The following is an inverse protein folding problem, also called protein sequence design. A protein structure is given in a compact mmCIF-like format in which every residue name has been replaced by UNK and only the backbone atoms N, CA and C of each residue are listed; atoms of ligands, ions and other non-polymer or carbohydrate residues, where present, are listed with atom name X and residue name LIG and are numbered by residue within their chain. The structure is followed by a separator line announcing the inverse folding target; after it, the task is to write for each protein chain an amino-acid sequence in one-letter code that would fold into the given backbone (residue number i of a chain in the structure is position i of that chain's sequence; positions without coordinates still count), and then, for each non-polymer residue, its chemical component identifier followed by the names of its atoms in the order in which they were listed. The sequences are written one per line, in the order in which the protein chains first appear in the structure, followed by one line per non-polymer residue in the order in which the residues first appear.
data_IF_458926071192
#
_entry.id   IF_458926071192
#
_cell.length_a   1.000
_cell.length_b   1.000
_cell.length_c   1.000
_cell.angle_alpha   90.00
_cell.angle_beta   90.00
_cell.angle_gamma   90.00
#
_symmetry.space_group_name_H-M   'P 1'
#
loop_
_entity.id
_entity.type
_entity.pdbx_description
1 polymer ?
2 non-polymer ?
#
# COMPACT_ATOMS: atom_id res chain seq x y z
N UNK A 1 12.88 -15.78 22.38
CA UNK A 1 14.15 -16.49 22.07
C UNK A 1 14.46 -16.46 20.57
N UNK A 2 15.42 -17.27 20.14
CA UNK A 2 15.81 -17.32 18.75
C UNK A 2 14.64 -17.53 17.79
N UNK A 3 14.93 -17.39 16.50
CA UNK A 3 13.94 -17.51 15.44
C UNK A 3 12.85 -18.56 15.68
N UNK A 4 13.03 -19.79 15.17
CA UNK A 4 12.00 -20.81 15.35
C UNK A 4 10.78 -20.48 16.22
N UNK A 5 10.93 -20.56 17.53
CA UNK A 5 9.81 -20.34 18.45
C UNK A 5 9.26 -18.94 18.74
N UNK A 6 10.08 -17.89 18.63
CA UNK A 6 9.59 -16.55 18.92
C UNK A 6 10.08 -15.43 17.98
N UNK A 7 9.16 -14.58 17.57
CA UNK A 7 9.48 -13.46 16.70
C UNK A 7 9.60 -12.19 17.51
N UNK A 8 10.40 -11.26 17.01
CA UNK A 8 10.61 -10.01 17.68
C UNK A 8 10.30 -8.88 16.72
N UNK A 9 9.81 -7.76 17.26
CA UNK A 9 9.48 -6.61 16.44
C UNK A 9 9.03 -5.42 17.24
N UNK A 10 9.03 -4.24 16.62
CA UNK A 10 8.60 -3.04 17.30
C UNK A 10 7.08 -3.07 17.28
N UNK A 11 6.48 -3.26 18.44
CA UNK A 11 5.03 -3.36 18.51
C UNK A 11 4.27 -2.35 19.36
N UNK A 12 3.06 -2.04 18.89
CA UNK A 12 2.16 -1.13 19.56
C UNK A 12 1.81 -1.79 20.89
N UNK A 13 1.68 -0.99 21.94
CA UNK A 13 1.35 -1.52 23.26
C UNK A 13 -0.04 -1.11 23.64
N UNK A 14 -0.50 0.01 23.10
CA UNK A 14 -1.84 0.51 23.36
C UNK A 14 -2.16 1.61 22.36
N UNK A 15 -3.41 1.67 21.91
CA UNK A 15 -3.80 2.70 20.96
C UNK A 15 -3.53 4.05 21.61
N UNK A 16 -3.65 4.07 22.94
CA UNK A 16 -3.44 5.25 23.75
C UNK A 16 -2.07 5.87 23.54
N UNK A 17 -1.06 5.04 23.34
CA UNK A 17 0.31 5.51 23.12
C UNK A 17 0.84 4.89 21.81
N UNK A 18 0.00 4.86 20.79
CA UNK A 18 0.37 4.28 19.52
C UNK A 18 1.63 4.87 18.92
N UNK A 19 2.08 6.00 19.43
CA UNK A 19 3.28 6.62 18.88
C UNK A 19 4.54 6.08 19.54
N UNK A 20 4.36 5.30 20.60
CA UNK A 20 5.51 4.75 21.30
C UNK A 20 5.52 3.22 21.32
N UNK A 21 5.93 2.61 20.21
CA UNK A 21 5.97 1.15 20.12
C UNK A 21 7.21 0.68 20.87
N UNK A 22 7.13 -0.51 21.44
CA UNK A 22 8.26 -1.07 22.17
C UNK A 22 8.65 -2.41 21.58
N UNK A 23 9.95 -2.64 21.44
CA UNK A 23 10.45 -3.89 20.89
C UNK A 23 9.78 -5.00 21.68
N UNK A 24 9.22 -6.00 21.00
CA UNK A 24 8.55 -7.09 21.70
C UNK A 24 8.79 -8.48 21.13
N UNK A 25 8.64 -9.47 22.00
CA UNK A 25 8.80 -10.88 21.64
C UNK A 25 7.41 -11.51 21.66
N UNK A 26 7.07 -12.18 20.57
CA UNK A 26 5.76 -12.81 20.46
C UNK A 26 5.81 -14.13 19.68
N UNK A 27 4.84 -15.01 19.96
CA UNK A 27 4.72 -16.32 19.30
C UNK A 27 4.22 -16.19 17.86
N UNK A 28 4.90 -16.82 16.89
CA UNK A 28 4.45 -16.71 15.51
C UNK A 28 3.13 -17.45 15.28
N UNK A 29 2.60 -17.36 14.05
CA UNK A 29 1.35 -18.05 13.70
C UNK A 29 1.71 -19.53 13.53
N UNK A 30 0.77 -20.43 13.87
CA UNK A 30 1.15 -21.82 13.69
C UNK A 30 1.57 -22.01 12.23
N UNK A 31 2.67 -22.72 12.03
CA UNK A 31 3.22 -22.98 10.71
C UNK A 31 2.43 -24.04 9.93
N UNK A 32 2.05 -23.70 8.71
CA UNK A 32 1.30 -24.62 7.87
C UNK A 32 2.03 -25.03 6.60
N UNK A 33 1.64 -26.17 6.07
CA UNK A 33 2.25 -26.77 4.89
C UNK A 33 2.61 -25.88 3.71
N UNK A 34 1.90 -24.77 3.52
CA UNK A 34 2.22 -23.89 2.40
C UNK A 34 2.88 -22.61 2.89
N UNK A 35 2.85 -22.39 4.20
CA UNK A 35 3.45 -21.20 4.79
C UNK A 35 4.93 -21.08 4.42
N UNK A 36 5.48 -19.89 4.62
CA UNK A 36 6.87 -19.58 4.34
C UNK A 36 7.31 -18.58 5.40
N UNK A 37 8.52 -18.76 5.92
CA UNK A 37 9.06 -17.85 6.91
C UNK A 37 10.04 -16.98 6.18
N UNK A 38 9.85 -15.66 6.27
CA UNK A 38 10.75 -14.71 5.61
C UNK A 38 11.46 -13.84 6.64
N UNK A 39 12.78 -13.78 6.53
CA UNK A 39 13.56 -12.94 7.44
C UNK A 39 13.47 -11.57 6.79
N UNK A 40 12.92 -10.61 7.53
CA UNK A 40 12.72 -9.27 7.01
C UNK A 40 13.98 -8.42 7.00
N UNK A 41 14.09 -7.57 5.99
CA UNK A 41 15.23 -6.67 5.85
C UNK A 41 14.82 -5.29 5.38
N UNK A 42 13.51 -5.08 5.22
CA UNK A 42 12.98 -3.80 4.77
C UNK A 42 11.47 -3.83 4.78
N UNK A 43 10.86 -2.71 5.14
CA UNK A 43 9.41 -2.63 5.18
C UNK A 43 8.95 -1.19 5.01
N UNK A 44 8.18 -0.94 3.97
CA UNK A 44 7.69 0.39 3.73
C UNK A 44 6.62 0.77 4.73
N UNK A 45 6.72 1.97 5.30
CA UNK A 45 5.74 2.44 6.28
C UNK A 45 4.52 2.93 5.51
N UNK A 46 3.43 2.16 5.60
CA UNK A 46 2.19 2.45 4.91
C UNK A 46 1.19 3.26 5.76
N UNK A 47 0.56 4.23 5.11
CA UNK A 47 -0.41 5.06 5.80
C UNK A 47 -1.37 4.23 6.62
N UNK A 48 -1.72 3.06 6.10
CA UNK A 48 -2.63 2.18 6.82
C UNK A 48 -1.99 1.85 8.15
N UNK A 49 -0.68 1.68 8.14
CA UNK A 49 0.02 1.37 9.37
C UNK A 49 -0.40 2.40 10.42
N UNK A 50 -0.30 3.67 10.06
CA UNK A 50 -0.63 4.75 10.97
C UNK A 50 -2.07 4.71 11.49
N UNK A 51 -3.03 4.53 10.59
CA UNK A 51 -4.43 4.50 11.02
C UNK A 51 -4.73 3.35 11.95
N UNK A 52 -4.14 2.20 11.64
CA UNK A 52 -4.34 1.01 12.46
C UNK A 52 -3.85 1.25 13.87
N UNK A 53 -2.57 1.60 13.98
CA UNK A 53 -1.96 1.86 15.26
C UNK A 53 -2.78 2.84 16.10
N UNK A 54 -3.15 3.96 15.48
CA UNK A 54 -3.93 4.98 16.17
C UNK A 54 -5.31 4.47 16.57
N UNK A 55 -5.70 3.32 16.03
CA UNK A 55 -6.99 2.77 16.35
C UNK A 55 -8.11 3.35 15.49
N UNK A 56 -7.72 4.00 14.41
CA UNK A 56 -8.70 4.59 13.52
C UNK A 56 -9.58 3.48 12.97
N UNK A 57 -9.09 2.24 13.01
CA UNK A 57 -9.87 1.11 12.49
C UNK A 57 -10.72 0.48 13.59
N UNK A 58 -10.40 0.80 14.84
CA UNK A 58 -11.12 0.24 15.96
C UNK A 58 -10.14 -0.27 16.99
N UNK A 59 -10.65 -0.83 18.08
CA UNK A 59 -9.75 -1.35 19.12
C UNK A 59 -9.20 -2.69 18.68
N UNK A 60 -7.88 -2.76 18.49
CA UNK A 60 -7.22 -3.98 18.04
C UNK A 60 -6.46 -4.67 19.16
N UNK A 61 -6.48 -6.00 19.16
CA UNK A 61 -5.77 -6.78 20.17
C UNK A 61 -4.29 -6.41 20.19
N UNK A 62 -3.81 -5.97 21.34
CA UNK A 62 -2.40 -5.59 21.50
C UNK A 62 -1.72 -6.68 22.33
N UNK A 63 -0.38 -6.82 22.22
CA UNK A 63 0.57 -6.06 21.39
C UNK A 63 0.20 -6.15 19.92
N UNK A 64 0.89 -5.38 19.09
CA UNK A 64 0.59 -5.41 17.67
C UNK A 64 1.72 -4.93 16.80
N UNK A 65 2.19 -5.80 15.92
CA UNK A 65 3.27 -5.43 15.02
C UNK A 65 2.66 -5.05 13.68
N UNK A 66 2.90 -3.81 13.29
CA UNK A 66 2.35 -3.27 12.06
C UNK A 66 3.41 -3.26 10.96
N UNK A 67 2.97 -3.00 9.74
CA UNK A 67 3.89 -2.96 8.62
C UNK A 67 3.53 -4.04 7.63
N UNK A 68 3.34 -3.68 6.37
CA UNK A 68 2.99 -4.70 5.43
C UNK A 68 3.42 -4.42 4.00
N UNK A 69 4.63 -3.87 3.88
CA UNK A 69 5.29 -3.58 2.61
C UNK A 69 6.63 -4.23 2.91
N UNK A 70 6.60 -5.56 3.08
CA UNK A 70 7.75 -6.37 3.44
C UNK A 70 8.62 -6.95 2.34
N UNK A 71 9.92 -6.88 2.56
CA UNK A 71 10.89 -7.42 1.61
C UNK A 71 12.01 -8.07 2.43
N UNK A 72 11.98 -9.39 2.47
CA UNK A 72 12.99 -10.15 3.19
C UNK A 72 13.44 -11.35 2.38
N UNK A 73 14.12 -12.29 3.04
CA UNK A 73 14.61 -13.48 2.37
C UNK A 73 13.98 -14.76 2.92
N UNK A 74 13.76 -15.74 2.04
CA UNK A 74 13.16 -17.02 2.43
C UNK A 74 14.09 -17.76 3.34
N UNK A 75 13.60 -18.11 4.52
CA UNK A 75 14.45 -18.79 5.44
C UNK A 75 13.89 -20.15 5.88
N UNK A 76 12.79 -20.57 5.26
CA UNK A 76 12.16 -21.85 5.60
C UNK A 76 10.86 -22.12 4.84
N UNK A 77 10.89 -23.08 3.92
CA UNK A 77 9.69 -23.43 3.15
C UNK A 77 8.90 -24.58 3.75
N UNK A 78 7.58 -24.42 3.77
CA UNK A 78 6.72 -25.45 4.32
C UNK A 78 6.67 -26.66 3.41
N UNK A 79 6.30 -27.83 3.96
CA UNK A 79 6.18 -29.13 3.30
C UNK A 79 5.64 -29.12 1.88
N UNK A 80 4.46 -28.55 1.70
CA UNK A 80 3.83 -28.56 0.39
C UNK A 80 4.14 -27.40 -0.53
N UNK A 81 5.17 -26.62 -0.21
CA UNK A 81 5.53 -25.50 -1.07
C UNK A 81 5.69 -25.98 -2.52
N UNK A 82 5.33 -25.13 -3.47
CA UNK A 82 5.42 -25.48 -4.88
C UNK A 82 5.40 -24.22 -5.74
N UNK A 83 5.35 -23.08 -5.07
CA UNK A 83 5.33 -21.80 -5.75
C UNK A 83 6.59 -21.65 -6.58
N UNK A 84 7.62 -22.40 -6.20
CA UNK A 84 8.87 -22.35 -6.93
C UNK A 84 9.87 -21.43 -6.28
N UNK A 85 9.66 -21.14 -5.00
CA UNK A 85 10.57 -20.27 -4.28
C UNK A 85 11.69 -21.11 -3.70
N UNK A 86 12.90 -20.58 -3.74
CA UNK A 86 14.07 -21.27 -3.19
C UNK A 86 14.40 -20.61 -1.85
N UNK A 87 15.25 -21.24 -1.04
CA UNK A 87 15.63 -20.68 0.26
C UNK A 87 16.70 -19.62 0.03
N UNK A 88 16.67 -18.57 0.87
CA UNK A 88 17.63 -17.49 0.72
C UNK A 88 17.26 -16.54 -0.40
N UNK A 89 16.11 -16.81 -1.03
CA UNK A 89 15.62 -16.00 -2.14
C UNK A 89 14.98 -14.70 -1.66
N UNK A 90 15.11 -13.66 -2.48
CA UNK A 90 14.57 -12.34 -2.19
C UNK A 90 13.07 -12.33 -2.50
N UNK A 91 12.26 -12.05 -1.48
CA UNK A 91 10.83 -12.06 -1.67
C UNK A 91 10.10 -10.88 -1.06
N UNK A 92 8.83 -10.75 -1.45
CA UNK A 92 8.02 -9.68 -0.93
C UNK A 92 6.65 -10.12 -0.48
N UNK A 93 6.08 -9.36 0.44
CA UNK A 93 4.77 -9.62 0.98
C UNK A 93 4.10 -8.25 1.12
N UNK A 94 2.82 -8.17 0.80
CA UNK A 94 2.11 -6.91 0.87
C UNK A 94 1.09 -6.85 1.99
N UNK A 95 -0.14 -6.50 1.63
CA UNK A 95 -1.18 -6.40 2.64
C UNK A 95 -1.94 -7.68 2.80
N UNK A 96 -2.01 -8.48 1.74
CA UNK A 96 -2.74 -9.75 1.85
C UNK A 96 -1.80 -10.86 2.23
N UNK A 97 -2.24 -11.67 3.19
CA UNK A 97 -1.42 -12.75 3.69
C UNK A 97 -2.20 -14.07 3.65
N UNK A 98 -3.46 -14.00 3.22
CA UNK A 98 -4.30 -15.20 3.11
C UNK A 98 -5.53 -15.00 2.25
N UNK A 99 -6.01 -16.11 1.72
CA UNK A 99 -7.19 -16.14 0.87
C UNK A 99 -7.58 -17.61 0.86
N UNK A 100 -8.71 -17.95 0.23
CA UNK A 100 -9.14 -19.35 0.17
C UNK A 100 -8.52 -20.07 -1.04
N UNK A 101 -8.24 -19.30 -2.10
CA UNK A 101 -7.64 -19.83 -3.32
C UNK A 101 -8.46 -20.83 -4.11
N UNK A 102 -9.68 -21.10 -3.66
CA UNK A 102 -10.55 -22.03 -4.36
C UNK A 102 -11.77 -21.36 -4.99
N UNK A 103 -12.27 -20.30 -4.36
CA UNK A 103 -13.43 -19.59 -4.88
C UNK A 103 -13.22 -19.07 -6.30
N UNK A 104 -14.30 -18.59 -6.92
CA UNK A 104 -14.21 -18.06 -8.27
C UNK A 104 -13.30 -16.84 -8.25
N UNK A 105 -13.56 -15.96 -7.28
CA UNK A 105 -12.80 -14.72 -7.13
C UNK A 105 -11.31 -14.93 -6.96
N UNK A 106 -10.90 -16.05 -6.38
CA UNK A 106 -9.49 -16.28 -6.24
C UNK A 106 -8.95 -16.83 -7.55
N UNK A 107 -9.55 -17.91 -8.04
CA UNK A 107 -9.10 -18.51 -9.28
C UNK A 107 -9.12 -17.49 -10.41
N UNK A 108 -10.07 -16.56 -10.32
CA UNK A 108 -10.24 -15.52 -11.32
C UNK A 108 -9.32 -14.32 -11.05
N UNK A 109 -8.48 -14.44 -10.04
CA UNK A 109 -7.52 -13.39 -9.67
C UNK A 109 -8.07 -12.12 -9.02
N UNK A 110 -8.81 -12.30 -7.94
CA UNK A 110 -9.40 -11.21 -7.19
C UNK A 110 -9.33 -11.52 -5.70
N UNK A 111 -8.23 -12.12 -5.30
CA UNK A 111 -8.02 -12.51 -3.92
C UNK A 111 -8.22 -11.42 -2.88
N UNK A 112 -8.12 -10.15 -3.27
CA UNK A 112 -8.34 -9.12 -2.25
C UNK A 112 -9.80 -9.12 -1.86
N UNK A 113 -10.64 -9.56 -2.80
CA UNK A 113 -12.08 -9.60 -2.61
C UNK A 113 -12.64 -10.96 -2.23
N UNK A 114 -11.79 -11.81 -1.64
CA UNK A 114 -12.21 -13.14 -1.22
C UNK A 114 -13.04 -13.15 0.06
N UNK A 115 -13.98 -14.08 0.11
CA UNK A 115 -14.84 -14.23 1.26
C UNK A 115 -14.00 -14.37 2.51
N UNK A 116 -13.00 -15.27 2.46
CA UNK A 116 -12.15 -15.54 3.60
C UNK A 116 -10.80 -14.78 3.63
N UNK A 117 -10.79 -13.57 3.07
CA UNK A 117 -9.59 -12.73 3.02
C UNK A 117 -9.06 -12.39 4.41
N UNK A 118 -7.74 -12.25 4.52
CA UNK A 118 -7.08 -11.92 5.77
C UNK A 118 -5.95 -10.95 5.48
N UNK A 119 -5.84 -9.90 6.28
CA UNK A 119 -4.79 -8.94 6.02
C UNK A 119 -3.52 -9.19 6.84
N UNK A 120 -2.40 -8.80 6.26
CA UNK A 120 -1.10 -8.97 6.87
C UNK A 120 -1.04 -8.79 8.38
N UNK A 121 -1.72 -7.78 8.93
CA UNK A 121 -1.70 -7.57 10.39
C UNK A 121 -3.01 -7.08 10.96
N UNK A 122 -3.25 -7.37 12.24
CA UNK A 122 -4.45 -6.98 12.97
C UNK A 122 -5.66 -7.84 12.75
N UNK A 123 -5.51 -8.90 11.96
CA UNK A 123 -6.64 -9.77 11.68
C UNK A 123 -6.41 -11.21 12.10
N UNK A 124 -7.36 -11.78 12.84
CA UNK A 124 -7.21 -13.16 13.26
C UNK A 124 -7.47 -14.12 12.10
N UNK A 125 -6.65 -15.15 12.00
CA UNK A 125 -6.82 -16.16 10.95
C UNK A 125 -8.02 -17.04 11.33
N UNK A 126 -8.43 -17.89 10.39
CA UNK A 126 -9.57 -18.77 10.62
C UNK A 126 -9.33 -19.62 11.86
N UNK A 127 -8.08 -19.65 12.31
CA UNK A 127 -7.69 -20.43 13.49
C UNK A 127 -7.48 -19.62 14.76
N UNK A 128 -7.63 -18.30 14.66
CA UNK A 128 -7.49 -17.46 15.84
C UNK A 128 -6.33 -16.49 15.94
N UNK A 129 -5.14 -16.90 15.48
CA UNK A 129 -3.97 -16.03 15.56
C UNK A 129 -4.19 -14.72 14.84
N UNK A 130 -3.83 -13.61 15.48
CA UNK A 130 -4.00 -12.29 14.88
C UNK A 130 -2.73 -11.86 14.14
N UNK A 131 -2.83 -11.85 12.81
CA UNK A 131 -1.74 -11.52 11.90
C UNK A 131 -0.80 -10.41 12.37
N UNK A 132 0.49 -10.70 12.40
CA UNK A 132 1.49 -9.73 12.82
C UNK A 132 2.40 -9.46 11.64
N UNK A 133 3.70 -9.38 11.93
CA UNK A 133 4.69 -9.12 10.90
C UNK A 133 4.87 -7.65 10.55
N UNK A 134 5.87 -7.34 9.73
CA UNK A 134 6.13 -5.97 9.35
C UNK A 134 7.34 -5.34 10.00
N UNK A 135 7.12 -4.62 11.09
CA UNK A 135 8.22 -3.98 11.79
C UNK A 135 8.86 -5.00 12.73
N UNK A 136 9.21 -6.16 12.19
CA UNK A 136 9.81 -7.23 12.98
C UNK A 136 10.93 -7.96 12.22
N UNK A 137 11.54 -8.95 12.86
CA UNK A 137 12.63 -9.70 12.23
C UNK A 137 12.16 -10.73 11.21
N UNK A 138 11.08 -11.44 11.54
CA UNK A 138 10.51 -12.43 10.65
C UNK A 138 8.99 -12.32 10.54
N UNK A 139 8.48 -12.74 9.38
CA UNK A 139 7.03 -12.76 9.13
C UNK A 139 6.76 -14.14 8.53
N UNK A 140 5.65 -14.76 8.94
CA UNK A 140 5.25 -16.09 8.47
C UNK A 140 4.02 -15.99 7.56
N UNK A 141 4.23 -16.16 6.27
CA UNK A 141 3.16 -16.01 5.28
C UNK A 141 2.96 -17.17 4.30
N UNK A 142 1.70 -17.41 3.94
CA UNK A 142 1.36 -18.46 2.98
C UNK A 142 1.97 -18.12 1.62
N UNK A 143 2.72 -19.06 1.07
CA UNK A 143 3.40 -18.89 -0.20
C UNK A 143 2.65 -18.19 -1.33
N UNK A 144 1.32 -18.30 -1.37
CA UNK A 144 0.63 -17.64 -2.46
C UNK A 144 0.84 -16.14 -2.44
N UNK A 145 1.14 -15.61 -1.26
CA UNK A 145 1.31 -14.16 -1.11
C UNK A 145 2.71 -13.63 -1.02
N UNK A 146 3.68 -14.53 -1.13
CA UNK A 146 5.07 -14.14 -1.11
C UNK A 146 5.46 -14.05 -2.58
N UNK A 147 6.16 -12.98 -2.94
CA UNK A 147 6.54 -12.80 -4.34
C UNK A 147 8.02 -12.56 -4.57
N UNK A 148 8.49 -12.90 -5.77
CA UNK A 148 9.90 -12.71 -6.12
C UNK A 148 10.12 -11.22 -6.38
N UNK A 149 11.29 -10.72 -6.03
CA UNK A 149 11.59 -9.31 -6.22
C UNK A 149 12.69 -9.16 -7.25
N UNK A 150 12.37 -8.57 -8.42
CA UNK A 150 13.39 -8.39 -9.48
C UNK A 150 14.77 -7.94 -8.99
N UNK A 151 15.81 -8.42 -9.68
CA UNK A 151 17.21 -8.10 -9.34
C UNK A 151 17.54 -6.61 -9.21
N UNK A 152 17.27 -5.86 -10.28
CA UNK A 152 17.57 -4.43 -10.33
C UNK A 152 16.84 -3.53 -9.36
N UNK A 153 15.77 -4.02 -8.76
CA UNK A 153 15.04 -3.19 -7.81
C UNK A 153 15.62 -3.34 -6.41
N UNK A 154 16.09 -2.24 -5.82
CA UNK A 154 16.66 -2.26 -4.47
C UNK A 154 15.56 -2.47 -3.44
N UNK A 155 15.90 -3.12 -2.33
CA UNK A 155 14.94 -3.41 -1.29
C UNK A 155 14.10 -2.22 -0.79
N UNK A 156 14.75 -1.18 -0.29
CA UNK A 156 14.06 -0.01 0.23
C UNK A 156 13.19 0.66 -0.83
N UNK A 157 13.52 0.38 -2.09
CA UNK A 157 12.81 0.94 -3.22
C UNK A 157 11.78 -0.03 -3.82
N UNK A 158 11.69 -1.23 -3.27
CA UNK A 158 10.76 -2.22 -3.79
C UNK A 158 9.60 -2.38 -2.83
N UNK A 159 9.92 -2.46 -1.54
CA UNK A 159 8.92 -2.64 -0.50
C UNK A 159 7.65 -1.81 -0.65
N UNK A 160 7.78 -0.49 -0.87
CA UNK A 160 6.60 0.35 -1.00
C UNK A 160 5.63 -0.12 -2.08
N UNK A 161 6.16 -0.85 -3.05
CA UNK A 161 5.34 -1.34 -4.15
C UNK A 161 4.40 -2.46 -3.74
N UNK A 162 4.82 -3.24 -2.74
CA UNK A 162 4.03 -4.36 -2.26
C UNK A 162 2.63 -3.99 -1.80
N UNK A 163 2.43 -2.72 -1.46
CA UNK A 163 1.10 -2.27 -1.05
C UNK A 163 0.68 -0.97 -1.76
N UNK A 164 1.27 0.12 -1.33
CA UNK A 164 0.96 1.41 -1.92
C UNK A 164 0.92 1.38 -3.44
N UNK A 165 2.03 0.98 -4.03
CA UNK A 165 2.08 0.95 -5.48
C UNK A 165 1.03 0.04 -6.09
N UNK A 166 0.93 -1.16 -5.54
CA UNK A 166 -0.03 -2.12 -6.03
C UNK A 166 -1.40 -1.48 -5.99
N UNK A 167 -1.72 -0.90 -4.84
CA UNK A 167 -3.03 -0.26 -4.65
C UNK A 167 -3.41 0.72 -5.77
N UNK A 168 -2.45 1.51 -6.24
CA UNK A 168 -2.72 2.45 -7.31
C UNK A 168 -2.73 1.70 -8.62
N UNK A 169 -1.78 0.80 -8.77
CA UNK A 169 -1.66 0.02 -9.99
C UNK A 169 -2.95 -0.68 -10.36
N UNK A 170 -3.41 -1.59 -9.50
CA UNK A 170 -4.62 -2.35 -9.79
C UNK A 170 -5.68 -1.58 -10.60
N UNK A 171 -6.28 -0.52 -10.02
CA UNK A 171 -7.30 0.27 -10.72
C UNK A 171 -6.82 0.93 -12.01
N UNK A 172 -5.54 1.30 -12.04
CA UNK A 172 -4.97 1.91 -13.23
C UNK A 172 -4.94 0.90 -14.37
N UNK A 173 -4.51 -0.32 -14.08
CA UNK A 173 -4.44 -1.39 -15.08
C UNK A 173 -5.83 -1.78 -15.46
N UNK A 174 -6.62 -2.07 -14.43
CA UNK A 174 -7.99 -2.50 -14.62
C UNK A 174 -8.88 -1.52 -15.37
N UNK A 175 -8.54 -0.24 -15.33
CA UNK A 175 -9.35 0.77 -16.00
C UNK A 175 -8.69 1.39 -17.23
N UNK A 176 -7.74 0.66 -17.80
CA UNK A 176 -7.06 1.09 -19.00
C UNK A 176 -6.00 2.19 -18.98
N UNK A 177 -5.47 2.52 -17.81
CA UNK A 177 -4.43 3.55 -17.75
C UNK A 177 -3.34 3.18 -18.74
N UNK A 178 -3.20 3.95 -19.81
CA UNK A 178 -2.19 3.67 -20.81
C UNK A 178 -2.08 4.76 -21.88
N UNK A 179 -1.45 4.46 -23.01
CA UNK A 179 -1.29 5.44 -24.10
C UNK A 179 -2.57 6.09 -24.57
N UNK A 180 -2.57 7.41 -24.64
CA UNK A 180 -3.72 8.14 -25.12
C UNK A 180 -4.85 8.40 -24.13
N UNK A 181 -4.68 7.97 -22.88
CA UNK A 181 -5.69 8.17 -21.86
C UNK A 181 -5.32 9.34 -20.95
N UNK A 182 -6.30 10.07 -20.44
CA UNK A 182 -6.03 11.16 -19.53
C UNK A 182 -6.34 10.69 -18.11
N UNK A 183 -5.29 10.61 -17.28
CA UNK A 183 -5.43 10.14 -15.92
C UNK A 183 -5.09 11.14 -14.83
N UNK A 184 -5.96 11.23 -13.84
CA UNK A 184 -5.73 12.14 -12.75
C UNK A 184 -5.47 11.39 -11.45
N UNK A 185 -4.46 11.86 -10.71
CA UNK A 185 -4.10 11.29 -9.43
C UNK A 185 -4.45 12.34 -8.38
N UNK A 186 -5.40 12.02 -7.50
CA UNK A 186 -5.83 12.95 -6.46
C UNK A 186 -5.18 12.69 -5.11
N UNK A 187 -4.12 13.43 -4.83
CA UNK A 187 -3.44 13.29 -3.55
C UNK A 187 -2.01 12.79 -3.65
N UNK A 188 -1.08 13.67 -4.05
CA UNK A 188 0.31 13.26 -4.19
C UNK A 188 0.96 12.90 -2.87
N UNK A 189 0.44 11.86 -2.23
CA UNK A 189 1.01 11.42 -0.97
C UNK A 189 1.87 10.20 -1.26
N UNK A 190 2.00 9.31 -0.27
CA UNK A 190 2.79 8.11 -0.46
C UNK A 190 2.30 7.40 -1.72
N UNK A 191 1.10 6.84 -1.62
CA UNK A 191 0.45 6.13 -2.73
C UNK A 191 0.25 7.08 -3.92
N UNK A 192 -0.10 8.33 -3.63
CA UNK A 192 -0.30 9.27 -4.71
C UNK A 192 0.90 9.38 -5.61
N UNK A 193 2.08 9.41 -4.99
CA UNK A 193 3.31 9.52 -5.75
C UNK A 193 3.52 8.36 -6.70
N UNK A 194 3.62 7.15 -6.16
CA UNK A 194 3.83 5.96 -6.98
C UNK A 194 2.83 5.92 -8.14
N UNK A 195 1.58 6.26 -7.85
CA UNK A 195 0.56 6.26 -8.88
C UNK A 195 0.93 7.21 -9.99
N UNK A 196 1.40 8.39 -9.61
CA UNK A 196 1.80 9.42 -10.57
C UNK A 196 2.90 8.86 -11.47
N UNK A 197 3.86 8.18 -10.86
CA UNK A 197 4.98 7.55 -11.57
C UNK A 197 4.51 6.37 -12.40
N UNK A 198 3.91 5.40 -11.72
CA UNK A 198 3.39 4.20 -12.36
C UNK A 198 2.52 4.59 -13.55
N UNK A 199 1.64 5.56 -13.32
CA UNK A 199 0.74 6.04 -14.35
C UNK A 199 1.51 6.45 -15.60
N UNK A 200 2.48 7.34 -15.43
CA UNK A 200 3.29 7.79 -16.56
C UNK A 200 4.01 6.62 -17.21
N UNK A 201 4.62 5.80 -16.37
CA UNK A 201 5.35 4.65 -16.85
C UNK A 201 4.51 3.88 -17.86
N UNK A 202 3.20 3.88 -17.66
CA UNK A 202 2.29 3.17 -18.55
C UNK A 202 1.93 3.93 -19.82
N UNK A 203 2.30 5.21 -19.90
CA UNK A 203 2.01 6.01 -21.08
C UNK A 203 0.74 6.83 -21.08
N UNK A 204 0.32 7.31 -19.91
CA UNK A 204 -0.90 8.09 -19.78
C UNK A 204 -0.61 9.53 -19.43
N UNK A 205 -1.24 10.45 -20.15
CA UNK A 205 -1.05 11.86 -19.86
C UNK A 205 -1.55 11.99 -18.44
N UNK A 206 -0.61 12.02 -17.50
CA UNK A 206 -0.93 12.10 -16.10
C UNK A 206 -1.09 13.52 -15.55
N UNK A 207 -2.18 13.74 -14.82
CA UNK A 207 -2.46 15.02 -14.20
C UNK A 207 -2.36 14.79 -12.71
N UNK A 208 -1.67 15.66 -11.97
CA UNK A 208 -1.63 15.47 -10.53
C UNK A 208 -2.58 16.52 -9.97
N UNK A 209 -3.45 16.09 -9.06
CA UNK A 209 -4.46 16.98 -8.49
C UNK A 209 -4.36 17.17 -6.98
N UNK A 210 -3.72 18.27 -6.54
CA UNK A 210 -3.61 18.52 -5.12
C UNK A 210 -4.28 19.83 -4.72
N UNK A 211 -4.21 20.14 -3.43
CA UNK A 211 -4.82 21.35 -2.91
C UNK A 211 -3.95 22.59 -3.08
N UNK A 212 -2.84 22.66 -2.36
CA UNK A 212 -1.95 23.81 -2.47
C UNK A 212 -1.08 23.68 -3.71
N UNK A 213 0.08 24.33 -3.70
CA UNK A 213 1.02 24.23 -4.80
C UNK A 213 2.32 23.72 -4.21
N UNK A 214 2.28 23.54 -2.90
CA UNK A 214 3.42 23.05 -2.13
C UNK A 214 4.10 21.90 -2.85
N UNK A 215 3.34 21.12 -3.61
CA UNK A 215 3.90 19.96 -4.28
C UNK A 215 3.98 20.04 -5.80
N UNK A 216 3.76 21.23 -6.35
CA UNK A 216 3.81 21.38 -7.80
C UNK A 216 5.16 20.93 -8.33
N UNK A 217 6.22 21.47 -7.74
CA UNK A 217 7.59 21.14 -8.16
C UNK A 217 7.85 19.65 -8.25
N UNK A 218 7.54 18.93 -7.16
CA UNK A 218 7.74 17.49 -7.10
C UNK A 218 6.92 16.78 -8.17
N UNK A 219 5.63 17.02 -8.20
CA UNK A 219 4.78 16.37 -9.19
C UNK A 219 5.43 16.47 -10.55
N UNK A 220 5.98 17.64 -10.85
CA UNK A 220 6.61 17.85 -12.16
C UNK A 220 7.93 17.10 -12.30
N UNK A 221 8.67 16.94 -11.21
CA UNK A 221 9.93 16.22 -11.25
C UNK A 221 9.59 14.77 -11.54
N UNK A 222 8.42 14.36 -11.06
CA UNK A 222 7.92 13.00 -11.25
C UNK A 222 7.47 12.70 -12.67
N UNK A 223 7.39 13.74 -13.50
CA UNK A 223 7.00 13.55 -14.89
C UNK A 223 5.55 13.84 -15.21
N UNK A 224 4.82 14.36 -14.24
CA UNK A 224 3.42 14.68 -14.41
C UNK A 224 3.26 15.72 -15.51
N UNK A 225 2.52 15.38 -16.56
CA UNK A 225 2.28 16.29 -17.68
C UNK A 225 1.51 17.53 -17.23
N UNK A 226 0.84 17.45 -16.08
CA UNK A 226 0.08 18.58 -15.56
C UNK A 226 -0.09 18.53 -14.05
N UNK A 227 -0.37 19.67 -13.46
CA UNK A 227 -0.59 19.75 -12.03
C UNK A 227 -1.77 20.69 -11.81
N UNK A 228 -2.56 20.44 -10.77
CA UNK A 228 -3.72 21.28 -10.51
C UNK A 228 -3.82 21.58 -9.03
N UNK A 229 -3.91 22.86 -8.70
CA UNK A 229 -4.03 23.26 -7.30
C UNK A 229 -5.46 23.69 -7.07
N UNK A 230 -6.19 22.85 -6.36
CA UNK A 230 -7.58 23.06 -6.05
C UNK A 230 -7.90 24.44 -5.44
N UNK A 231 -7.20 24.78 -4.36
CA UNK A 231 -7.39 26.05 -3.68
C UNK A 231 -7.26 27.23 -4.61
N UNK A 232 -6.54 27.03 -5.71
CA UNK A 232 -6.32 28.11 -6.67
C UNK A 232 -7.21 27.99 -7.91
N UNK A 233 -8.34 27.29 -7.79
CA UNK A 233 -9.24 27.07 -8.94
C UNK A 233 -10.70 27.52 -8.83
N UNK A 234 -11.30 27.42 -7.66
CA UNK A 234 -12.70 27.84 -7.50
C UNK A 234 -13.68 26.82 -8.08
N UNK A 235 -13.34 26.29 -9.25
CA UNK A 235 -14.13 25.27 -9.93
C UNK A 235 -13.21 24.56 -10.92
N UNK A 236 -12.39 23.63 -10.45
CA UNK A 236 -11.48 22.96 -11.38
C UNK A 236 -12.20 22.01 -12.30
N UNK A 237 -13.30 21.45 -11.82
CA UNK A 237 -14.09 20.55 -12.64
C UNK A 237 -14.63 21.30 -13.85
N UNK A 238 -14.96 22.57 -13.64
CA UNK A 238 -15.48 23.38 -14.72
C UNK A 238 -14.38 23.66 -15.74
N UNK A 239 -13.20 24.06 -15.27
CA UNK A 239 -12.11 24.38 -16.18
C UNK A 239 -11.61 23.15 -16.95
N UNK A 240 -11.46 22.04 -16.25
CA UNK A 240 -10.99 20.82 -16.88
C UNK A 240 -12.10 19.94 -17.43
N UNK A 241 -13.31 20.51 -17.49
CA UNK A 241 -14.48 19.84 -18.01
C UNK A 241 -14.18 18.86 -19.14
N UNK A 242 -14.76 17.66 -19.05
CA UNK A 242 -14.63 16.61 -20.05
C UNK A 242 -13.21 16.30 -20.49
N UNK A 243 -12.33 16.03 -19.52
CA UNK A 243 -10.94 15.73 -19.87
C UNK A 243 -10.44 14.35 -19.44
N UNK A 244 -10.82 13.92 -18.24
CA UNK A 244 -10.37 12.65 -17.71
C UNK A 244 -11.14 11.38 -18.08
N UNK A 245 -10.38 10.29 -18.21
CA UNK A 245 -10.92 8.98 -18.51
C UNK A 245 -11.05 8.29 -17.16
N UNK A 246 -9.99 8.45 -16.37
CA UNK A 246 -9.90 7.83 -15.07
C UNK A 246 -9.27 8.78 -14.07
N UNK A 247 -9.74 8.73 -12.83
CA UNK A 247 -9.18 9.52 -11.76
C UNK A 247 -9.15 8.55 -10.60
N UNK A 248 -7.98 8.42 -9.99
CA UNK A 248 -7.84 7.54 -8.85
C UNK A 248 -7.63 8.48 -7.67
N UNK A 249 -8.57 8.48 -6.73
CA UNK A 249 -8.48 9.34 -5.57
C UNK A 249 -7.78 8.58 -4.47
N UNK A 250 -6.54 8.92 -4.22
CA UNK A 250 -5.81 8.24 -3.17
C UNK A 250 -5.32 9.25 -2.17
N UNK A 251 -6.16 9.54 -1.20
CA UNK A 251 -5.82 10.52 -0.17
C UNK A 251 -6.26 10.00 1.19
N UNK A 252 -5.39 10.17 2.20
CA UNK A 252 -5.62 9.74 3.57
C UNK A 252 -7.08 9.78 3.99
N UNK A 253 -7.65 10.99 3.98
CA UNK A 253 -9.04 11.19 4.38
C UNK A 253 -9.88 11.54 3.15
N UNK A 254 -11.17 11.79 3.36
CA UNK A 254 -12.06 12.15 2.27
C UNK A 254 -12.99 13.27 2.70
N UNK A 255 -12.41 14.30 3.31
CA UNK A 255 -13.15 15.47 3.79
C UNK A 255 -12.91 16.72 2.93
N UNK A 256 -11.65 17.13 2.81
CA UNK A 256 -11.29 18.31 2.01
C UNK A 256 -11.41 18.06 0.52
N UNK A 257 -12.13 17.00 0.13
CA UNK A 257 -12.30 16.65 -1.28
C UNK A 257 -13.76 16.67 -1.76
N UNK A 258 -14.21 17.85 -2.20
CA UNK A 258 -15.57 18.03 -2.71
C UNK A 258 -15.82 17.06 -3.87
N UNK A 259 -16.76 16.15 -3.70
CA UNK A 259 -17.07 15.18 -4.74
C UNK A 259 -18.33 15.48 -5.57
N UNK A 260 -18.59 16.76 -5.78
CA UNK A 260 -19.74 17.17 -6.55
C UNK A 260 -19.24 17.96 -7.73
N UNK A 261 -17.94 18.18 -7.75
CA UNK A 261 -17.28 18.93 -8.81
C UNK A 261 -16.51 17.98 -9.71
N UNK A 262 -15.83 17.04 -9.09
CA UNK A 262 -15.01 16.09 -9.82
C UNK A 262 -15.66 15.49 -11.07
N UNK A 263 -16.89 14.96 -10.95
CA UNK A 263 -17.56 14.37 -12.12
C UNK A 263 -17.50 15.24 -13.37
N UNK A 264 -17.73 16.54 -13.20
CA UNK A 264 -17.70 17.47 -14.33
C UNK A 264 -16.49 17.22 -15.23
N UNK A 265 -15.31 17.06 -14.63
CA UNK A 265 -14.08 16.85 -15.38
C UNK A 265 -13.93 15.49 -16.05
N UNK A 266 -14.84 14.55 -15.76
CA UNK A 266 -14.77 13.21 -16.33
C UNK A 266 -15.44 13.12 -17.70
N UNK A 267 -14.83 12.36 -18.60
CA UNK A 267 -15.40 12.17 -19.93
C UNK A 267 -16.59 11.22 -19.80
N UNK A 268 -17.53 11.29 -20.73
CA UNK A 268 -18.65 10.38 -20.66
C UNK A 268 -17.98 9.02 -20.56
N UNK A 269 -18.32 8.26 -19.53
CA UNK A 269 -17.73 6.95 -19.38
C UNK A 269 -16.53 6.99 -18.46
N UNK A 270 -16.20 8.19 -18.01
CA UNK A 270 -15.08 8.37 -17.11
C UNK A 270 -15.27 7.61 -15.81
N UNK A 271 -14.20 7.42 -15.07
CA UNK A 271 -14.32 6.71 -13.82
C UNK A 271 -13.50 7.27 -12.69
N UNK A 272 -14.17 7.41 -11.55
CA UNK A 272 -13.52 7.91 -10.36
C UNK A 272 -13.40 6.69 -9.47
N UNK A 273 -12.19 6.42 -9.01
CA UNK A 273 -11.94 5.27 -8.16
C UNK A 273 -11.12 5.70 -6.94
N UNK A 274 -11.70 5.52 -5.75
CA UNK A 274 -11.02 5.87 -4.51
C UNK A 274 -10.22 4.70 -3.92
N UNK A 275 -9.09 5.03 -3.33
CA UNK A 275 -8.21 4.06 -2.75
C UNK A 275 -8.26 4.19 -1.24
N UNK A 276 -9.04 5.15 -0.78
CA UNK A 276 -9.11 5.45 0.64
C UNK A 276 -10.01 4.68 1.60
N UNK A 277 -9.55 4.69 2.84
CA UNK A 277 -10.21 4.06 4.00
C UNK A 277 -9.91 5.03 5.15
N UNK A 278 -10.83 5.96 5.44
CA UNK A 278 -10.64 6.93 6.52
C UNK A 278 -11.21 6.49 7.87
N UNK A 279 -10.87 7.25 8.92
CA UNK A 279 -11.33 6.99 10.29
C UNK A 279 -12.84 6.68 10.29
N UNK A 280 -13.15 5.39 10.24
CA UNK A 280 -14.53 4.85 10.19
C UNK A 280 -15.67 5.87 10.30
N UNK A 281 -15.55 6.81 11.23
CA UNK A 281 -16.56 7.84 11.42
C UNK A 281 -16.77 8.67 10.14
N UNK A 282 -15.93 8.42 9.12
CA UNK A 282 -16.01 9.14 7.85
C UNK A 282 -16.72 8.37 6.71
N UNK A 283 -17.26 9.11 5.76
CA UNK A 283 -17.98 8.54 4.62
C UNK A 283 -17.77 9.39 3.35
N UNK A 284 -17.69 8.73 2.20
CA UNK A 284 -17.51 9.42 0.93
C UNK A 284 -18.89 10.00 0.59
N UNK A 285 -19.04 11.32 0.65
CA UNK A 285 -20.34 11.94 0.38
C UNK A 285 -20.35 12.90 -0.83
N UNK A 286 -21.28 12.66 -1.77
CA UNK A 286 -21.43 13.50 -2.96
C UNK A 286 -22.86 13.55 -3.53
N UNK A 287 -23.18 14.69 -4.15
CA UNK A 287 -24.49 14.90 -4.78
C UNK A 287 -24.72 13.83 -5.85
N UNK A 288 -25.81 13.07 -5.72
CA UNK A 288 -26.15 12.00 -6.66
C UNK A 288 -26.19 12.44 -8.13
N UNK A 289 -26.99 13.47 -8.40
CA UNK A 289 -27.17 14.03 -9.75
C UNK A 289 -25.95 13.89 -10.67
N UNK A 290 -24.79 14.24 -10.12
CA UNK A 290 -23.54 14.23 -10.86
C UNK A 290 -22.97 12.97 -11.48
N UNK A 291 -23.36 11.79 -11.02
CA UNK A 291 -22.82 10.59 -11.62
C UNK A 291 -23.43 10.35 -13.00
N UNK A 292 -23.50 11.42 -13.79
CA UNK A 292 -24.08 11.37 -15.13
C UNK A 292 -23.09 10.87 -16.15
N UNK A 293 -23.16 9.58 -16.44
CA UNK A 293 -22.28 8.93 -17.39
C UNK A 293 -20.90 8.81 -16.79
N UNK A 294 -20.80 9.00 -15.49
CA UNK A 294 -19.54 8.90 -14.79
C UNK A 294 -19.78 7.97 -13.62
N UNK A 295 -18.95 6.95 -13.47
CA UNK A 295 -19.16 6.03 -12.37
C UNK A 295 -18.19 6.32 -11.24
N UNK A 296 -18.52 5.81 -10.06
CA UNK A 296 -17.69 6.00 -8.88
C UNK A 296 -17.65 4.67 -8.16
N UNK A 297 -16.45 4.25 -7.77
CA UNK A 297 -16.28 2.99 -7.06
C UNK A 297 -15.04 3.02 -6.17
N UNK A 298 -14.86 1.94 -5.43
CA UNK A 298 -13.76 1.81 -4.50
C UNK A 298 -12.93 0.55 -4.85
N UNK A 299 -11.65 0.55 -4.50
CA UNK A 299 -10.80 -0.59 -4.80
C UNK A 299 -9.89 -0.96 -3.63
N UNK A 300 -9.61 -2.26 -3.50
CA UNK A 300 -8.73 -2.72 -2.43
C UNK A 300 -7.56 -3.47 -2.99
N UNK A 301 -6.38 -3.20 -2.42
CA UNK A 301 -5.13 -3.83 -2.82
C UNK A 301 -5.06 -4.17 -4.31
N UNK A 302 -4.58 -5.37 -4.61
CA UNK A 302 -4.48 -5.85 -5.99
C UNK A 302 -4.29 -7.35 -5.96
N UNK A 303 -4.34 -8.00 -7.12
CA UNK A 303 -4.14 -9.45 -7.19
C UNK A 303 -2.67 -9.74 -7.39
N UNK A 304 -2.13 -10.71 -6.66
CA UNK A 304 -0.71 -11.05 -6.77
C UNK A 304 -0.25 -11.08 -8.22
N UNK A 305 -1.15 -11.44 -9.12
CA UNK A 305 -0.82 -11.47 -10.53
C UNK A 305 -0.38 -10.07 -10.92
N UNK A 306 -1.16 -9.08 -10.45
CA UNK A 306 -0.87 -7.68 -10.73
C UNK A 306 0.35 -7.21 -9.94
N UNK A 307 0.44 -7.63 -8.68
CA UNK A 307 1.58 -7.23 -7.85
C UNK A 307 2.82 -7.58 -8.62
N UNK A 308 2.79 -8.72 -9.30
CA UNK A 308 3.93 -9.16 -10.09
C UNK A 308 4.08 -8.26 -11.30
N UNK A 309 2.97 -8.03 -11.99
CA UNK A 309 3.00 -7.17 -13.17
C UNK A 309 3.70 -5.85 -12.87
N UNK A 310 3.36 -5.28 -11.71
CA UNK A 310 3.92 -4.01 -11.29
C UNK A 310 5.42 -4.10 -11.06
N UNK A 311 5.83 -5.03 -10.22
CA UNK A 311 7.24 -5.23 -9.92
C UNK A 311 8.01 -5.30 -11.23
N UNK A 312 7.49 -6.09 -12.17
CA UNK A 312 8.08 -6.26 -13.49
C UNK A 312 8.21 -4.89 -14.17
N UNK A 313 7.08 -4.17 -14.28
CA UNK A 313 7.06 -2.84 -14.89
C UNK A 313 8.03 -1.87 -14.22
N UNK A 314 7.99 -1.80 -12.90
CA UNK A 314 8.87 -0.93 -12.15
C UNK A 314 10.32 -1.32 -12.46
N UNK A 315 10.52 -2.60 -12.74
CA UNK A 315 11.85 -3.15 -13.03
C UNK A 315 12.29 -2.91 -14.47
N UNK A 316 11.42 -3.18 -15.41
CA UNK A 316 11.74 -3.02 -16.82
C UNK A 316 11.94 -1.59 -17.30
N UNK A 317 11.31 -0.62 -16.64
CA UNK A 317 11.45 0.76 -17.09
C UNK A 317 12.14 1.61 -16.04
N UNK A 318 12.85 0.94 -15.14
CA UNK A 318 13.58 1.59 -14.05
C UNK A 318 12.80 2.72 -13.39
N UNK A 319 11.84 2.35 -12.55
CA UNK A 319 11.02 3.32 -11.85
C UNK A 319 11.63 3.56 -10.48
N UNK A 320 12.05 4.79 -10.24
CA UNK A 320 12.65 5.15 -8.96
C UNK A 320 11.60 5.88 -8.15
N UNK A 321 11.08 5.24 -7.10
CA UNK A 321 10.07 5.89 -6.27
C UNK A 321 10.78 6.72 -5.21
N UNK A 322 10.04 7.57 -4.53
CA UNK A 322 10.64 8.44 -3.55
C UNK A 322 10.61 7.89 -2.14
N UNK A 323 11.71 7.31 -1.73
CA UNK A 323 11.77 6.76 -0.39
C UNK A 323 12.88 7.40 0.46
N UNK A 324 12.60 7.55 1.74
CA UNK A 324 13.55 8.11 2.68
C UNK A 324 13.66 7.07 3.79
N UNK A 325 14.78 6.36 3.84
CA UNK A 325 14.99 5.29 4.82
C UNK A 325 15.13 5.73 6.27
N UNK A 326 14.66 4.88 7.17
CA UNK A 326 14.78 5.14 8.59
C UNK A 326 15.24 3.85 9.25
N UNK A 327 15.85 3.95 10.43
CA UNK A 327 16.34 2.75 11.14
C UNK A 327 15.24 2.08 11.96
N UNK A 328 14.93 0.82 11.64
CA UNK A 328 13.91 0.10 12.39
C UNK A 328 14.24 0.23 13.87
N UNK A 329 13.23 0.29 14.72
CA UNK A 329 13.50 0.42 16.14
C UNK A 329 12.54 1.34 16.83
N UNK A 330 12.39 1.20 18.14
CA UNK A 330 11.48 2.03 18.92
C UNK A 330 11.52 3.48 18.50
N UNK A 331 12.67 3.90 18.00
CA UNK A 331 12.86 5.27 17.54
C UNK A 331 12.39 5.41 16.10
N UNK A 332 13.13 4.83 15.15
CA UNK A 332 12.76 4.91 13.75
C UNK A 332 11.26 4.84 13.51
N UNK A 333 10.60 3.86 14.13
CA UNK A 333 9.16 3.71 13.98
C UNK A 333 8.54 5.01 14.47
N UNK A 334 8.92 5.42 15.67
CA UNK A 334 8.41 6.65 16.26
C UNK A 334 8.48 7.76 15.23
N UNK A 335 9.70 8.14 14.85
CA UNK A 335 9.87 9.18 13.84
C UNK A 335 8.93 8.85 12.68
N UNK A 336 9.17 7.69 12.07
CA UNK A 336 8.33 7.23 10.95
C UNK A 336 6.87 7.62 11.21
N UNK A 337 6.33 7.15 12.32
CA UNK A 337 4.95 7.48 12.67
C UNK A 337 4.79 8.99 12.72
N UNK A 338 5.36 9.58 13.76
CA UNK A 338 5.33 11.02 14.01
C UNK A 338 5.18 11.77 12.70
N UNK A 339 6.19 11.62 11.85
CA UNK A 339 6.24 12.29 10.56
C UNK A 339 5.09 11.99 9.62
N UNK A 340 4.71 10.73 9.51
CA UNK A 340 3.62 10.32 8.61
C UNK A 340 2.32 11.04 8.96
N UNK A 341 2.10 11.29 10.25
CA UNK A 341 0.90 11.99 10.65
C UNK A 341 1.05 13.44 10.19
N UNK A 342 2.16 14.06 10.56
CA UNK A 342 2.42 15.45 10.15
C UNK A 342 2.40 15.55 8.62
N UNK A 343 2.63 14.42 7.96
CA UNK A 343 2.66 14.42 6.51
C UNK A 343 4.03 14.89 6.06
N UNK A 344 5.00 14.76 6.95
CA UNK A 344 6.37 15.19 6.69
C UNK A 344 7.21 14.07 6.07
N UNK A 345 6.75 13.52 4.96
CA UNK A 345 7.48 12.46 4.29
C UNK A 345 7.58 12.79 2.81
N UNK A 346 8.75 12.52 2.24
CA UNK A 346 8.94 12.79 0.83
C UNK A 346 8.28 11.68 0.05
N UNK A 347 7.13 11.27 0.57
CA UNK A 347 6.25 10.24 0.03
C UNK A 347 6.33 8.86 0.67
N UNK A 348 7.46 8.17 0.62
CA UNK A 348 7.52 6.85 1.27
C UNK A 348 8.67 6.60 2.21
N UNK A 349 8.31 6.10 3.39
CA UNK A 349 9.27 5.74 4.44
C UNK A 349 9.50 4.24 4.38
N UNK A 350 10.72 3.83 4.14
CA UNK A 350 11.00 2.40 4.11
C UNK A 350 11.93 2.08 5.26
N UNK A 351 11.45 1.33 6.24
CA UNK A 351 12.30 0.97 7.35
C UNK A 351 13.34 0.02 6.84
N UNK A 352 14.57 0.15 7.34
CA UNK A 352 15.69 -0.71 6.96
C UNK A 352 16.56 -0.88 8.20
N UNK A 353 17.75 -1.45 8.00
CA UNK A 353 18.64 -1.67 9.13
C UNK A 353 18.04 -2.66 10.10
N UNK A 354 17.46 -3.71 9.54
CA UNK A 354 16.84 -4.78 10.33
C UNK A 354 17.97 -5.62 10.92
N UNK A 355 18.98 -5.84 10.09
CA UNK A 355 20.15 -6.63 10.47
C UNK A 355 20.70 -6.25 11.84
N UNK A 356 20.89 -4.94 12.09
CA UNK A 356 21.44 -4.46 13.35
C UNK A 356 20.43 -3.83 14.30
N UNK A 357 19.42 -4.59 14.70
CA UNK A 357 18.40 -4.09 15.61
C UNK A 357 17.79 -5.19 16.46
N UNK A 358 17.83 -6.41 15.95
CA UNK A 358 17.27 -7.56 16.66
C UNK A 358 18.32 -8.56 17.14
N UNK A 359 19.44 -8.65 16.41
CA UNK A 359 20.54 -9.56 16.72
C UNK A 359 20.08 -11.03 16.86
N UNK A 360 20.79 -11.80 17.67
CA UNK A 360 20.45 -13.22 17.89
C UNK A 360 20.03 -13.48 19.34
X LIG B 1 -11.42 -17.01 -2.06
X LIG C 1 -1.62 -0.57 2.94
#
# INVERSE_FOLDING_TARGET
MSYPEKFEGIAIQSHEDWKNPKKTKYDPKPFYDHDIDIKIEACGVCGSDIHCAAGHWGNMKMPLVVGHEIVGKVVKLGPKSNSGLKVGQRVGVGAQVFSCLECDRCKNDNEPYCTKFVTTYSQPYEDGYVSQGGYANYVRVHEHFVVPIPENIPSHLAAPLLCGGLTVYSPLVRNGCGPGKKVGIVGLGGIGSMGTLISKAMGAETYVISRSSRKREDAMKMGADHYIATLEEGDWGEKYFDTFDLIVVCASSLTDIDFNIMPKAMKVGGRIVSISIPEQHEMLSLKPYGLKAVSISYSALGSIKELNQLLKLVSEKDIKIWVETLPVGEAGVHEAFERMEKGDVRYRFTLVGYDKEFSD
ZN ZN
ZN ZN
#
